data_IF_260398930401
#
_entry.id   IF_260398930401
#
_cell.length_a   1.000
_cell.length_b   1.000
_cell.length_c   1.000
_cell.angle_alpha   90.00
_cell.angle_beta   90.00
_cell.angle_gamma   90.00
#
_symmetry.space_group_name_H-M   'P 1'
#
loop_
_entity.id
_entity.type
_entity.pdbx_description
1 polymer ?
#
# COMPACT_ATOMS: atom_id res chain seq x y z
N UNK A 1 -16.86 -25.56 4.78
CA UNK A 1 -17.16 -24.71 3.79
C UNK A 1 -16.58 -23.30 4.30
N UNK A 2 -15.65 -22.99 2.92
CA UNK A 2 -14.79 -21.67 3.40
C UNK A 2 -15.89 -20.49 3.22
N UNK A 3 -16.07 -19.82 4.44
CA UNK A 3 -16.53 -18.43 3.96
C UNK A 3 -16.10 -17.49 3.09
N UNK A 4 -16.63 -16.98 2.02
CA UNK A 4 -16.85 -16.33 1.22
C UNK A 4 -16.61 -14.76 1.80
N UNK A 5 -15.20 -14.46 1.66
CA UNK A 5 -14.80 -12.84 2.34
C UNK A 5 -15.57 -11.78 1.49
N UNK A 6 -16.00 -10.93 2.28
CA UNK A 6 -16.73 -9.97 2.11
C UNK A 6 -15.89 -8.84 1.15
N UNK A 7 -16.71 -8.47 -0.07
CA UNK A 7 -16.30 -7.74 -1.20
C UNK A 7 -15.59 -6.19 -0.87
N UNK A 8 -16.10 -5.75 0.40
CA UNK A 8 -15.26 -4.80 0.68
C UNK A 8 -14.38 -4.55 2.33
N UNK A 9 -14.05 -5.71 2.44
CA UNK A 9 -13.28 -5.45 3.84
C UNK A 9 -11.36 -5.49 3.29
N UNK A 10 -10.80 -4.73 2.80
CA UNK A 10 -9.00 -4.96 3.15
C UNK A 10 -8.78 -5.89 3.57
N UNK A 11 -7.33 -6.69 3.07
CA UNK A 11 -6.57 -7.39 3.77
C UNK A 11 -5.07 -7.19 3.48
N UNK A 12 -4.05 -7.96 3.91
CA UNK A 12 -2.91 -7.84 3.88
C UNK A 12 -2.05 -9.07 3.76
N UNK A 13 -1.59 -9.40 3.09
CA UNK A 13 -0.47 -10.59 2.47
C UNK A 13 0.25 -10.48 2.43
N UNK A 14 1.24 -11.70 3.26
CA UNK A 14 2.48 -11.70 3.29
C UNK A 14 3.36 -12.60 2.44
N UNK A 15 4.40 -12.27 1.51
CA UNK A 15 4.79 -13.19 0.74
C UNK A 15 6.28 -13.25 1.01
N UNK A 16 6.58 -14.04 1.66
CA UNK A 16 8.40 -13.97 2.05
C UNK A 16 8.93 -14.87 1.17
N UNK A 17 10.13 -14.03 0.67
CA UNK A 17 11.47 -14.63 -0.36
C UNK A 17 12.33 -14.17 0.47
N UNK A 18 13.50 -15.52 -0.11
CA UNK A 18 14.98 -15.12 0.82
C UNK A 18 15.38 -13.98 1.34
N UNK A 19 14.97 -12.90 0.34
CA UNK A 19 15.70 -11.55 0.30
C UNK A 19 14.88 -10.88 1.17
N UNK A 20 13.53 -10.75 0.36
CA UNK A 20 12.47 -9.60 0.75
C UNK A 20 11.18 -9.93 1.08
N UNK A 21 10.39 -9.39 2.12
CA UNK A 21 9.38 -9.99 2.65
C UNK A 21 8.22 -8.73 2.04
N UNK A 22 7.27 -9.34 1.04
CA UNK A 22 6.65 -8.43 0.60
C UNK A 22 4.80 -8.64 0.91
N UNK A 23 4.45 -7.32 1.85
CA UNK A 23 3.32 -7.06 2.47
C UNK A 23 2.26 -6.60 0.76
N UNK A 24 1.82 -6.98 0.89
CA UNK A 24 0.66 -6.74 -0.45
C UNK A 24 -0.59 -6.84 0.31
N UNK A 25 -1.38 -5.07 -0.14
CA UNK A 25 -2.18 -4.80 0.67
C UNK A 25 -3.78 -5.08 -0.32
N UNK A 26 -4.91 -5.48 -0.26
CA UNK A 26 -5.82 -6.10 -1.50
C UNK A 26 -6.83 -5.08 -0.39
N UNK A 27 -8.06 -4.17 -1.62
CA UNK A 27 -8.66 -3.59 -0.75
C UNK A 27 -8.90 -2.26 -0.08
N UNK A 28 -9.80 -2.14 0.42
CA UNK A 28 -10.12 -0.47 1.15
C UNK A 28 -9.26 -0.62 2.60
N UNK A 29 -8.01 0.04 2.22
CA UNK A 29 -7.29 0.82 3.92
C UNK A 29 -8.04 1.39 4.41
N UNK A 30 -8.32 1.80 5.64
CA UNK A 30 -9.48 2.10 6.02
C UNK A 30 -9.08 1.83 7.39
N UNK A 31 -10.01 2.73 9.02
CA UNK A 31 -9.28 2.63 10.26
C UNK A 31 -9.20 1.48 10.84
N UNK A 32 -10.05 -0.17 9.83
CA UNK A 32 -10.01 -0.99 10.36
C UNK A 32 -8.11 -1.75 9.93
N UNK A 33 -7.73 -1.64 8.87
CA UNK A 33 -6.89 -2.26 8.30
C UNK A 33 -5.58 -1.33 8.64
N UNK A 34 -5.36 -0.50 8.65
CA UNK A 34 -4.60 0.45 8.53
C UNK A 34 -3.52 0.10 10.47
N UNK A 35 -4.39 0.06 11.10
CA UNK A 35 -3.59 -0.44 12.35
C UNK A 35 -2.88 -1.88 12.41
N UNK A 36 -3.77 -2.90 11.73
CA UNK A 36 -2.93 -4.20 11.18
C UNK A 36 -1.72 -3.60 10.60
N UNK A 37 -1.65 -3.25 9.78
CA UNK A 37 -0.72 -2.87 8.69
C UNK A 37 0.78 -2.54 9.51
N UNK A 38 0.48 -1.81 10.39
CA UNK A 38 1.31 -0.97 11.04
C UNK A 38 1.82 -2.14 12.14
N UNK A 39 0.88 -2.54 12.24
CA UNK A 39 1.77 -3.79 13.66
C UNK A 39 2.38 -4.74 12.68
N UNK A 40 1.66 -5.29 11.70
CA UNK A 40 2.29 -6.38 10.87
C UNK A 40 3.68 -5.67 10.31
N UNK A 41 4.40 -4.22 9.93
CA UNK A 41 5.31 -3.77 9.23
C UNK A 41 6.67 -3.50 10.80
N UNK A 42 6.05 -3.47 11.60
CA UNK A 42 6.80 -3.45 12.55
C UNK A 42 7.71 -4.31 13.19
N UNK A 43 6.84 -5.71 13.37
CA UNK A 43 6.80 -7.09 13.46
C UNK A 43 7.98 -7.35 12.28
N UNK A 44 7.52 -7.12 10.97
CA UNK A 44 8.30 -7.78 9.65
C UNK A 44 9.88 -6.98 10.30
N UNK A 45 10.03 -5.68 10.89
CA UNK A 45 11.42 -5.13 10.22
C UNK A 45 12.44 -5.61 11.52
N UNK A 46 11.84 -5.97 12.65
CA UNK A 46 12.57 -6.47 13.46
C UNK A 46 13.05 -8.08 13.36
N UNK A 47 12.29 -8.23 12.04
CA UNK A 47 13.29 -9.97 12.12
C UNK A 47 13.95 -9.66 10.84
N UNK A 48 14.75 -8.57 9.95
CA UNK A 48 15.65 -8.46 9.35
C UNK A 48 15.18 -8.46 7.85
N UNK A 49 14.54 -8.99 7.42
CA UNK A 49 14.29 -8.58 5.57
C UNK A 49 14.11 -7.55 4.93
N UNK A 50 14.35 -6.83 3.81
CA UNK A 50 14.09 -5.84 3.50
C UNK A 50 12.28 -6.23 3.20
N UNK A 51 11.97 -5.27 3.24
CA UNK A 51 10.37 -5.07 3.70
C UNK A 51 9.91 -4.25 2.30
N UNK A 52 8.74 -4.61 1.50
CA UNK A 52 7.76 -4.15 0.43
C UNK A 52 7.08 -4.11 0.55
N UNK A 53 6.09 -2.76 0.21
CA UNK A 53 4.80 -2.99 0.89
C UNK A 53 4.30 -2.72 -0.53
N UNK A 54 3.65 -3.78 -0.91
CA UNK A 54 2.66 -3.72 -2.50
C UNK A 54 1.83 -3.58 -2.71
N UNK A 55 1.00 -2.11 -3.11
CA UNK A 55 -0.39 -1.30 -3.34
C UNK A 55 -0.69 -1.44 -4.74
N UNK A 56 -0.33 -2.75 -5.25
CA UNK A 56 -1.19 -2.70 -6.26
C UNK A 56 -2.75 -3.28 -6.54
N UNK A 57 -3.02 -3.83 -5.51
CA UNK A 57 -4.23 -4.47 -5.50
C UNK A 57 -5.05 -3.27 -4.06
N UNK A 58 -4.10 -2.65 -3.95
CA UNK A 58 -5.39 -1.46 -2.72
C UNK A 58 -5.95 -0.44 -3.73
N UNK A 59 -6.96 -0.57 -2.62
CA UNK A 59 -8.21 0.09 -3.46
C UNK A 59 -8.74 1.63 -2.56
N UNK A 60 -9.37 2.01 -1.89
CA UNK A 60 -9.66 3.32 -1.59
C UNK A 60 -9.07 3.34 -0.35
N UNK A 61 -8.29 4.71 0.29
CA UNK A 61 -7.68 4.77 1.81
C UNK A 61 -8.26 5.87 2.15
N UNK A 62 -8.76 5.44 3.61
CA UNK A 62 -9.29 6.45 4.00
C UNK A 62 -7.90 7.92 4.62
N UNK A 63 -8.60 8.19 5.94
CA UNK A 63 -7.83 9.35 6.60
C UNK A 63 -6.52 8.32 7.30
N UNK A 64 -7.23 7.51 8.02
CA UNK A 64 -6.32 6.56 8.80
C UNK A 64 -5.14 5.80 8.16
N UNK A 65 -6.46 4.98 6.59
CA UNK A 65 -4.97 4.65 5.85
C UNK A 65 -4.00 4.80 5.40
N UNK A 66 -4.14 6.17 5.26
CA UNK A 66 -3.35 7.66 4.70
C UNK A 66 -2.38 8.03 5.57
N UNK A 67 -2.36 7.77 6.73
CA UNK A 67 -2.06 7.75 8.03
C UNK A 67 -0.75 6.79 8.09
N UNK A 68 -1.31 5.73 8.38
CA UNK A 68 -0.52 4.26 8.46
C UNK A 68 0.67 4.62 7.61
N UNK A 69 -0.05 4.88 6.00
CA UNK A 69 1.02 4.58 4.64
C UNK A 69 2.32 5.90 5.04
N UNK A 70 1.71 6.92 5.26
CA UNK A 70 2.82 8.08 5.71
C UNK A 70 3.83 7.75 6.69
N UNK A 71 2.89 7.11 7.95
CA UNK A 71 4.18 6.50 8.89
C UNK A 71 4.99 5.72 8.49
N UNK A 72 4.25 4.55 7.52
CA UNK A 72 5.54 3.19 7.14
C UNK A 72 6.36 4.03 5.85
N UNK A 73 6.30 5.24 5.04
CA UNK A 73 7.09 5.55 4.62
C UNK A 73 8.36 6.17 5.72
N UNK A 74 7.49 7.26 6.24
CA UNK A 74 8.71 7.77 7.08
C UNK A 74 9.56 7.00 7.70
N UNK A 75 9.28 6.33 8.24
CA UNK A 75 10.19 4.47 8.93
C UNK A 75 10.76 4.20 8.20
N UNK A 76 10.62 4.48 6.73
CA UNK A 76 11.12 4.17 5.32
C UNK A 76 11.34 2.70 4.92
N UNK A 77 10.13 2.19 5.03
CA UNK A 77 9.11 1.20 3.98
C UNK A 77 9.35 1.35 2.78
N UNK A 78 9.50 0.43 1.91
CA UNK A 78 9.73 0.71 0.58
C UNK A 78 8.21 0.39 0.06
N UNK A 79 7.65 1.30 -0.93
CA UNK A 79 6.17 1.01 -1.67
C UNK A 79 6.38 0.68 -3.18
N UNK A 80 5.60 -0.36 -3.56
CA UNK A 80 5.80 -0.70 -4.64
C UNK A 80 4.15 -0.30 -5.00
N UNK A 81 4.58 -0.14 -6.63
CA UNK A 81 3.27 -0.01 -7.74
C UNK A 81 3.34 -0.69 -8.76
N UNK A 82 3.46 -1.85 -8.89
CA UNK A 82 3.49 -2.64 -10.32
C UNK A 82 2.74 -2.14 -11.68
N UNK A 83 1.62 -1.63 -11.18
CA UNK A 83 0.50 -0.92 -12.05
C UNK A 83 0.10 0.65 -11.54
N UNK A 84 0.08 1.45 -12.57
CA UNK A 84 -0.63 2.77 -11.65
C UNK A 84 -1.97 2.99 -10.70
N UNK A 85 -1.66 3.23 -9.44
CA UNK A 85 -3.06 2.94 -8.77
C UNK A 85 -4.10 3.93 -9.12
N UNK A 86 -5.25 3.01 -9.45
CA UNK A 86 -6.83 3.61 -9.49
C UNK A 86 -7.25 4.84 -8.14
N UNK A 87 -6.59 4.69 -7.15
CA UNK A 87 -6.94 5.82 -6.22
C UNK A 87 -5.59 6.83 -5.93
N UNK A 88 -6.22 8.11 -6.20
CA UNK A 88 -5.73 9.62 -6.63
C UNK A 88 -4.79 9.48 -4.85
N UNK A 89 -5.31 9.24 -4.16
CA UNK A 89 -4.38 9.10 -2.73
C UNK A 89 -3.53 8.66 -2.74
N UNK A 90 -3.07 7.14 -3.41
CA UNK A 90 -2.33 6.58 -4.07
C UNK A 90 -0.93 7.15 -4.67
N UNK A 91 -1.83 8.00 -5.88
CA UNK A 91 -0.43 8.37 -6.38
C UNK A 91 0.33 9.36 -5.92
N UNK A 92 0.36 10.05 -4.34
CA UNK A 92 1.43 10.39 -3.84
C UNK A 92 2.34 9.55 -3.14
N UNK A 93 2.44 8.59 -3.36
CA UNK A 93 3.46 7.36 -3.28
C UNK A 93 4.11 6.75 -4.21
N UNK A 94 4.00 7.41 -5.25
CA UNK A 94 4.75 6.97 -6.79
C UNK A 94 5.72 7.34 -6.61
N UNK A 95 6.78 6.78 -7.38
CA UNK A 95 8.45 6.87 -7.40
C UNK A 95 8.00 7.64 -8.49
N UNK A 96 9.07 9.09 -8.65
CA UNK A 96 9.28 10.14 -9.48
C UNK A 96 9.28 10.03 -10.73
N UNK A 97 9.80 9.24 -11.03
CA UNK A 97 9.33 8.23 -12.87
C UNK A 97 8.39 7.67 -13.03
N UNK A 98 7.20 7.19 -12.59
CA UNK A 98 6.09 6.97 -13.35
C UNK A 98 5.26 8.30 -12.71
N UNK A 99 5.50 9.73 -11.73
CA UNK A 99 4.51 10.06 -11.35
C UNK A 99 4.43 10.93 -12.88
N UNK A 100 5.42 10.88 -13.90
CA UNK A 100 5.65 12.13 -14.81
C UNK A 100 4.91 11.34 -16.01
N UNK A 101 4.70 9.80 -16.24
CA UNK A 101 3.94 9.39 -17.11
C UNK A 101 1.92 9.50 -16.74
N UNK A 102 2.06 9.54 -15.21
CA UNK A 102 0.22 9.95 -14.62
C UNK A 102 0.08 11.39 -14.98
N UNK A 103 0.80 12.22 -14.91
CA UNK A 103 1.09 13.95 -15.18
C UNK A 103 0.79 14.24 -17.19
N UNK A 104 0.72 13.02 -18.16
CA UNK A 104 1.03 12.92 -19.28
C UNK A 104 -0.10 12.35 -19.68
N UNK A 105 -0.64 11.47 -18.76
CA UNK A 105 -1.77 10.80 -19.07
C UNK A 105 -3.50 11.73 -18.85
N UNK A 106 -2.89 12.28 -17.50
CA UNK A 106 -4.52 13.11 -17.37
C UNK A 106 -3.90 14.85 -17.26
N UNK A 107 -3.66 15.66 -18.11
CA UNK A 107 -3.42 16.58 -18.36
C UNK A 107 -4.33 17.99 -17.82
N UNK A 108 -5.03 17.72 -16.80
CA UNK A 108 -6.34 18.16 -16.10
C UNK A 108 -6.67 18.68 -15.02
N UNK A 109 -5.75 19.13 -14.00
CA UNK A 109 -6.30 19.63 -12.95
C UNK A 109 -4.96 20.55 -12.28
N UNK A 110 -4.79 21.57 -13.41
CA UNK A 110 -4.16 22.49 -12.05
C UNK A 110 -5.00 23.56 -11.49
N UNK A 111 -5.46 23.60 -10.57
CA UNK A 111 -6.11 24.88 -9.75
C UNK A 111 -5.06 25.37 -8.61
#
# INVERSE_FOLDING_TARGET
MPKQSDPGSGAIYIHDSSQVCRLQIRGTLDARLAPELVQVWETTRSIGPSIVIDLESAGPVTAEGENALQYLRASGARMQFPKPPSSRTLTRYLPFRMNAFLCAMFPGHRS
#
